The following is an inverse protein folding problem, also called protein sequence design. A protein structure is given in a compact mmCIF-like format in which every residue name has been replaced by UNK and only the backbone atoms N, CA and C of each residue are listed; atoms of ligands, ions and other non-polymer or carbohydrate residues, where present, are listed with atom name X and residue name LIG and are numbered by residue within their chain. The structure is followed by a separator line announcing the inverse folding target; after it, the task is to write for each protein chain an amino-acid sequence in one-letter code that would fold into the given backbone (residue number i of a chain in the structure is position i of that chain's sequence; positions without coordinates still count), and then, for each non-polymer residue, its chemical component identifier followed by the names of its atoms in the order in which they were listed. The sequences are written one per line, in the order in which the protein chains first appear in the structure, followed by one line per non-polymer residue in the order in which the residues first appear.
data_IF_062095699889
#
_entry.id   IF_062095699889
#
_cell.length_a   1.000
_cell.length_b   1.000
_cell.length_c   1.000
_cell.angle_alpha   90.00
_cell.angle_beta   90.00
_cell.angle_gamma   90.00
#
_symmetry.space_group_name_H-M   'P 1'
#
loop_
_entity.id
_entity.type
_entity.pdbx_description
1 polymer ?
#
# COMPACT_ATOMS: atom_id res chain seq x y z
N UNK A 1 4.71 -10.48 -29.87
CA UNK A 1 3.63 -10.90 -28.54
C UNK A 1 4.85 -10.15 -27.37
N UNK A 2 4.06 -8.72 -27.64
CA UNK A 2 4.40 -7.56 -27.11
C UNK A 2 3.63 -6.86 -26.01
N UNK A 3 3.31 -7.61 -25.25
CA UNK A 3 2.81 -7.03 -23.86
C UNK A 3 2.86 -7.22 -22.42
N UNK A 4 3.42 -8.39 -22.56
CA UNK A 4 3.57 -9.09 -21.10
C UNK A 4 5.06 -7.91 -20.18
N UNK A 5 5.67 -7.47 -20.28
CA UNK A 5 6.75 -6.67 -19.76
C UNK A 5 6.06 -5.62 -18.91
N UNK A 6 5.19 -5.31 -18.52
CA UNK A 6 4.57 -4.29 -17.43
C UNK A 6 6.35 -4.34 -16.49
N UNK A 7 6.78 -3.43 -16.15
CA UNK A 7 8.42 -3.39 -16.32
C UNK A 7 8.13 -3.88 -14.56
N UNK A 8 8.53 -5.10 -14.42
CA UNK A 8 8.54 -5.74 -13.19
C UNK A 8 10.00 -5.44 -12.50
N UNK A 9 10.71 -4.74 -12.75
CA UNK A 9 11.62 -4.32 -11.68
C UNK A 9 10.95 -3.04 -11.46
N UNK A 10 10.30 -2.49 -11.64
CA UNK A 10 8.93 -1.40 -10.96
C UNK A 10 7.85 -1.76 -9.96
N UNK A 11 7.41 -2.90 -10.42
CA UNK A 11 5.95 -3.21 -9.69
C UNK A 11 6.57 -4.28 -8.78
N UNK A 12 7.58 -4.96 -8.87
CA UNK A 12 8.02 -6.07 -7.89
C UNK A 12 8.16 -5.15 -6.42
N UNK A 13 8.93 -4.17 -6.31
CA UNK A 13 8.92 -3.48 -5.42
C UNK A 13 7.73 -2.83 -4.50
N UNK A 14 7.00 -2.16 -5.45
CA UNK A 14 5.20 -2.04 -4.81
C UNK A 14 4.76 -3.18 -4.01
N UNK A 15 5.06 -4.54 -4.84
CA UNK A 15 3.95 -5.66 -4.59
C UNK A 15 4.81 -6.24 -3.18
N UNK A 16 6.39 -6.13 -3.43
CA UNK A 16 6.54 -6.34 -1.95
C UNK A 16 7.08 -5.65 -0.79
N UNK A 17 6.51 -4.07 -1.10
CA UNK A 17 6.83 -3.19 0.38
C UNK A 17 5.19 -2.97 0.74
N UNK A 18 4.14 -2.65 0.06
CA UNK A 18 3.00 -2.92 0.12
C UNK A 18 1.97 -3.89 0.80
N UNK A 19 2.95 -4.87 -0.11
CA UNK A 19 2.08 -6.18 0.24
C UNK A 19 2.35 -6.57 1.46
N UNK A 20 4.07 -6.41 1.68
CA UNK A 20 4.28 -7.00 3.04
C UNK A 20 3.22 -6.10 4.38
N UNK A 21 3.34 -4.49 3.70
CA UNK A 21 2.98 -3.67 4.66
C UNK A 21 1.28 -4.20 4.90
N UNK A 22 0.37 -4.43 4.33
CA UNK A 22 -0.63 -5.40 4.08
C UNK A 22 -0.88 -6.01 4.99
N UNK A 23 0.23 -6.99 4.78
CA UNK A 23 -0.11 -8.59 5.78
C UNK A 23 0.21 -7.56 7.24
N UNK A 24 1.51 -6.77 7.58
CA UNK A 24 1.26 -6.83 8.71
C UNK A 24 0.59 -5.85 9.38
N UNK A 25 -0.57 -4.70 8.63
CA UNK A 25 -1.58 -3.60 9.03
C UNK A 25 -3.10 -4.85 9.16
N UNK A 26 -3.25 -6.02 8.20
CA UNK A 26 -4.52 -7.19 8.68
C UNK A 26 -3.76 -7.54 9.85
N UNK A 27 -2.67 -8.13 10.12
CA UNK A 27 -1.99 -8.49 11.56
C UNK A 27 -2.49 -8.00 12.43
N UNK A 28 -1.91 -6.66 12.48
CA UNK A 28 -2.64 -5.76 13.27
C UNK A 28 -3.55 -5.25 13.80
N UNK A 29 -4.65 -5.42 12.85
CA UNK A 29 -6.11 -5.39 13.02
C UNK A 29 -6.48 -6.50 13.48
N UNK A 30 -6.10 -6.90 13.16
CA UNK A 30 -6.50 -8.85 13.64
C UNK A 30 -6.10 -9.04 15.16
N UNK A 31 -4.79 -8.87 15.53
CA UNK A 31 -4.69 -8.79 16.54
C UNK A 31 -4.71 -7.91 18.10
N UNK A 32 -5.17 -6.58 16.88
CA UNK A 32 -6.00 -5.34 18.00
C UNK A 32 -7.88 -5.68 18.33
N UNK A 33 -8.23 -6.51 17.02
CA UNK A 33 -9.57 -7.38 17.42
C UNK A 33 -9.46 -8.38 18.25
N UNK A 34 -8.64 -9.59 18.41
CA UNK A 34 -7.91 -10.56 18.76
C UNK A 34 -7.76 -10.37 20.28
N UNK A 35 -7.08 -9.14 20.94
CA UNK A 35 -6.36 -8.96 22.11
C UNK A 35 -7.97 -7.90 23.07
N UNK A 36 -8.99 -7.75 22.30
CA UNK A 36 -9.69 -6.94 22.99
C UNK A 36 -9.79 -5.63 23.36
N UNK A 37 -8.35 -4.78 22.96
CA UNK A 37 -8.05 -3.60 22.59
C UNK A 37 -8.60 -2.88 21.72
N UNK A 38 -9.52 -3.35 20.45
CA UNK A 38 -10.05 -3.05 19.71
C UNK A 38 -11.31 -2.94 19.58
N UNK A 39 -12.49 -3.11 19.81
CA UNK A 39 -13.75 -2.46 20.37
C UNK A 39 -14.59 -2.47 19.16
N UNK A 40 -14.58 -3.64 18.37
CA UNK A 40 -16.27 -3.47 16.63
C UNK A 40 -17.01 -2.74 17.00
N UNK A 41 -17.33 -2.79 17.77
CA UNK A 41 -19.32 -2.03 18.74
C UNK A 41 -18.53 -0.71 18.91
N UNK A 42 -17.80 -0.45 19.18
CA UNK A 42 -16.84 0.96 19.46
C UNK A 42 -17.18 1.77 18.29
N UNK A 43 -18.02 3.11 17.83
CA UNK A 43 -17.55 3.70 16.86
C UNK A 43 -16.17 4.50 16.41
N UNK A 44 -15.87 4.66 18.08
CA UNK A 44 -14.22 5.80 18.03
C UNK A 44 -13.40 4.42 17.74
N UNK A 45 -13.18 3.14 17.84
CA UNK A 45 -11.93 2.27 17.56
C UNK A 45 -12.23 2.04 15.78
N UNK A 46 -13.50 1.86 15.30
CA UNK A 46 -13.31 1.75 14.51
C UNK A 46 -13.17 2.62 13.40
N UNK A 47 -13.62 3.89 13.61
CA UNK A 47 -12.88 4.93 13.04
C UNK A 47 -11.28 5.00 13.20
N UNK A 48 -10.58 4.38 13.75
CA UNK A 48 -9.06 4.42 14.10
C UNK A 48 -8.56 3.33 12.88
N UNK A 49 -9.23 2.22 13.05
CA UNK A 49 -9.18 1.47 11.38
C UNK A 49 -9.39 1.49 10.38
N UNK A 50 -10.44 2.29 10.26
CA UNK A 50 -10.80 3.20 8.48
C UNK A 50 -9.37 3.87 8.15
N UNK A 51 -9.30 5.04 9.61
CA UNK A 51 -8.32 5.85 9.12
C UNK A 51 -6.81 5.23 8.97
N UNK A 52 -6.16 3.61 9.31
CA UNK A 52 -5.54 3.16 9.42
C UNK A 52 -5.50 2.53 7.91
N UNK A 53 -7.07 1.95 7.09
CA UNK A 53 -6.99 1.54 6.12
C UNK A 53 -6.90 2.49 5.37
N UNK A 54 -7.34 3.30 5.53
CA UNK A 54 -7.24 4.60 4.40
C UNK A 54 -6.28 5.55 4.07
N UNK A 55 -5.60 5.53 5.15
CA UNK A 55 -3.54 6.10 4.70
C UNK A 55 -2.83 5.04 3.91
N UNK A 56 -3.38 3.48 4.31
CA UNK A 56 -2.16 2.78 3.79
C UNK A 56 -3.01 2.95 2.28
N UNK A 57 -4.18 2.67 2.13
CA UNK A 57 -4.87 2.71 0.23
C UNK A 57 -4.08 4.04 -0.37
N UNK A 58 -4.43 5.03 0.69
CA UNK A 58 -3.61 6.56 -0.20
C UNK A 58 -2.05 6.31 -0.67
N UNK A 59 -1.49 5.76 0.46
CA UNK A 59 0.17 5.86 0.33
C UNK A 59 0.20 4.74 -0.89
N UNK A 60 -0.13 3.41 -0.95
CA UNK A 60 -0.55 2.64 -2.27
C UNK A 60 -0.92 3.14 -3.38
N UNK A 61 -1.70 4.49 -3.57
CA UNK A 61 -2.16 4.91 -4.67
C UNK A 61 -1.60 5.81 -5.14
N UNK A 62 -0.75 6.58 -4.05
CA UNK A 62 0.11 7.44 -4.26
C UNK A 62 1.56 6.73 -5.02
N UNK A 63 2.03 5.78 -4.54
CA UNK A 63 2.71 4.82 -4.87
C UNK A 63 2.46 4.22 -6.49
N UNK A 64 1.57 4.41 -6.78
CA UNK A 64 0.89 3.66 -7.98
C UNK A 64 1.23 4.71 -9.16
N UNK A 65 0.97 5.56 -8.51
CA UNK A 65 0.57 7.23 -9.32
C UNK A 65 1.92 7.57 -9.56
N UNK A 66 3.01 7.49 -8.65
CA UNK A 66 4.40 7.89 -9.09
C UNK A 66 4.94 6.83 -10.22
N UNK A 67 4.70 5.32 -9.63
CA UNK A 67 5.56 4.29 -10.45
C UNK A 67 5.13 4.48 -12.01
N UNK A 68 3.94 4.95 -12.32
CA UNK A 68 3.27 4.56 -13.55
C UNK A 68 2.90 5.91 -14.02
N UNK A 69 3.14 7.45 -13.30
CA UNK A 69 3.17 8.36 -13.89
C UNK A 69 4.08 9.09 -14.29
N UNK A 70 5.21 8.68 -13.34
CA UNK A 70 6.81 8.93 -13.58
C UNK A 70 7.64 8.52 -14.76
N UNK A 71 6.94 8.18 -16.21
CA UNK A 71 7.95 7.26 -16.91
C UNK A 71 8.38 8.11 -18.02
N UNK A 72 7.72 9.37 -17.60
CA UNK A 72 7.95 10.41 -18.43
C UNK A 72 9.68 11.37 -18.25
N UNK A 73 10.27 10.69 -17.29
CA UNK A 73 11.42 11.74 -17.32
C UNK A 73 12.95 10.83 -18.45
N UNK A 74 12.94 11.13 -19.40
CA UNK A 74 13.83 10.46 -20.46
C UNK A 74 15.29 10.06 -19.96
N UNK A 75 15.85 8.72 -19.64
CA UNK A 75 17.64 8.54 -18.81
C UNK A 75 18.36 9.01 -19.84
N UNK A 76 17.94 10.46 -20.10
CA UNK A 76 19.28 11.09 -21.08
C UNK A 76 19.94 12.72 -20.83
N UNK A 77 19.07 12.93 -19.64
CA UNK A 77 19.94 14.12 -19.20
C UNK A 77 20.21 14.25 -17.14
N UNK A 78 21.03 12.82 -17.35
CA UNK A 78 22.10 13.00 -16.08
C UNK A 78 22.82 13.82 -16.82
N UNK A 79 23.51 14.75 -16.39
CA UNK A 79 24.74 15.31 -16.62
C UNK A 79 25.98 14.35 -16.43
#
# INVERSE_FOLDING_TARGET
MENAVVDMARVWPIICQFGIGALLCGLGVWAGLSSGYLNRDDPADRRIVEIFAAGYLILLALSCAFTFWLPFIPEGIAP
#
